data_IF_991208396715
#
_entry.id   IF_991208396715
#
_cell.length_a   1.000
_cell.length_b   1.000
_cell.length_c   1.000
_cell.angle_alpha   90.00
_cell.angle_beta   90.00
_cell.angle_gamma   90.00
#
_symmetry.space_group_name_H-M   'P 1'
#
loop_
_entity.id
_entity.type
_entity.pdbx_description
1 polymer ?
#
# COMPACT_ATOMS: atom_id res chain seq x y z
N UNK A 1 -2.90 46.11 63.89
CA UNK A 1 -3.31 45.32 62.42
C UNK A 1 -4.04 43.46 61.91
N UNK A 2 -5.38 44.50 61.64
CA UNK A 2 -6.02 43.05 61.33
C UNK A 2 -5.97 42.90 60.09
N UNK A 3 -5.80 41.51 59.76
CA UNK A 3 -6.04 40.80 58.43
C UNK A 3 -7.36 40.56 57.81
N UNK A 4 -8.09 41.05 57.28
CA UNK A 4 -9.42 40.93 56.69
C UNK A 4 -9.09 39.18 55.44
N UNK A 5 -9.52 38.37 55.82
CA UNK A 5 -9.88 37.48 55.36
C UNK A 5 -11.24 37.50 54.23
N UNK A 6 -11.15 37.70 53.29
CA UNK A 6 -11.78 37.69 52.22
C UNK A 6 -12.38 36.25 51.60
N UNK A 7 -13.27 35.80 51.94
CA UNK A 7 -13.80 34.50 51.76
C UNK A 7 -15.12 35.21 50.54
N UNK A 8 -14.61 34.30 49.43
CA UNK A 8 -15.86 34.68 48.63
C UNK A 8 -16.58 33.15 48.27
N UNK A 9 -17.98 33.05 48.72
CA UNK A 9 -18.61 32.25 47.89
C UNK A 9 -19.50 32.59 46.88
N UNK A 10 -19.38 31.47 46.04
CA UNK A 10 -20.07 31.90 45.13
C UNK A 10 -20.91 30.79 44.68
N UNK A 11 -22.30 31.90 44.97
CA UNK A 11 -23.61 30.53 44.84
C UNK A 11 -24.12 30.68 43.55
N UNK A 12 -23.73 29.91 42.82
CA UNK A 12 -24.07 29.18 41.29
C UNK A 12 -25.50 28.46 41.40
N UNK A 13 -26.59 29.53 41.07
CA UNK A 13 -28.15 28.64 40.84
C UNK A 13 -27.79 28.61 39.74
N UNK A 14 -27.45 26.95 39.14
CA UNK A 14 -27.77 26.87 37.48
C UNK A 14 -28.97 26.39 37.65
N UNK A 15 -30.25 26.96 36.64
CA UNK A 15 -31.46 25.87 35.77
C UNK A 15 -30.90 24.54 35.58
N UNK A 16 -31.60 23.45 35.89
CA UNK A 16 -31.02 22.36 35.14
C UNK A 16 -31.28 22.26 33.73
N UNK A 17 -32.48 23.44 33.32
CA UNK A 17 -32.47 23.33 31.40
C UNK A 17 -31.32 24.13 30.92
N UNK A 18 -30.61 24.76 32.09
CA UNK A 18 -28.97 25.73 31.41
C UNK A 18 -27.17 24.65 31.36
N UNK A 19 -27.20 23.95 32.02
CA UNK A 19 -26.73 22.78 32.30
C UNK A 19 -27.10 21.47 30.93
N UNK A 20 -28.64 21.04 30.73
CA UNK A 20 -28.93 19.87 29.73
C UNK A 20 -28.23 20.82 28.52
N UNK A 21 -28.90 22.15 28.01
CA UNK A 21 -28.58 22.74 26.74
C UNK A 21 -26.95 22.69 26.48
N UNK A 22 -25.93 23.31 27.20
CA UNK A 22 -24.84 22.64 26.90
C UNK A 22 -23.76 21.74 26.91
N UNK A 23 -24.69 20.74 27.83
CA UNK A 23 -24.26 19.39 27.26
C UNK A 23 -24.90 18.98 25.66
N UNK A 24 -26.11 19.16 25.50
CA UNK A 24 -26.70 19.45 24.49
C UNK A 24 -25.23 19.88 23.28
N UNK A 25 -25.58 21.09 23.37
CA UNK A 25 -24.17 21.70 22.52
C UNK A 25 -22.36 21.27 22.65
N UNK A 26 -22.31 20.67 23.72
CA UNK A 26 -21.24 19.95 23.45
C UNK A 26 -21.02 18.79 22.71
N UNK A 27 -22.53 17.75 23.14
CA UNK A 27 -22.81 16.43 21.87
C UNK A 27 -22.92 16.97 20.40
N UNK A 28 -23.16 18.14 20.05
CA UNK A 28 -23.30 18.24 18.89
C UNK A 28 -21.70 18.61 18.19
N UNK A 29 -20.84 19.33 18.87
CA UNK A 29 -19.59 19.77 18.43
C UNK A 29 -18.81 18.57 18.36
N UNK A 30 -18.72 17.68 19.06
CA UNK A 30 -18.13 16.08 19.12
C UNK A 30 -18.17 15.43 17.36
N UNK A 31 -20.13 15.53 17.09
CA UNK A 31 -20.46 15.07 15.92
C UNK A 31 -19.85 15.86 14.28
N UNK A 32 -19.09 16.84 15.00
CA UNK A 32 -18.62 17.57 13.58
C UNK A 32 -17.10 17.70 13.27
N UNK A 33 -16.40 16.70 13.60
CA UNK A 33 -14.93 15.89 13.68
C UNK A 33 -14.83 14.63 13.11
N UNK A 34 -16.64 13.71 12.87
CA UNK A 34 -16.53 12.91 12.09
C UNK A 34 -17.09 12.70 10.84
N UNK A 35 -17.35 14.18 10.02
CA UNK A 35 -17.76 14.32 9.00
C UNK A 35 -16.96 14.42 8.03
N UNK A 36 -16.13 12.93 7.83
CA UNK A 36 -15.22 12.64 6.51
C UNK A 36 -17.13 11.85 6.03
N UNK A 37 -16.80 12.50 4.51
CA UNK A 37 -17.86 12.38 3.47
C UNK A 37 -18.41 10.87 3.74
N UNK A 38 -19.70 11.01 3.92
CA UNK A 38 -20.32 9.59 3.86
C UNK A 38 -20.97 9.55 2.42
N UNK A 39 -19.91 9.20 1.26
CA UNK A 39 -19.58 8.26 0.61
C UNK A 39 -18.96 7.13 0.92
N UNK A 40 -19.16 6.06 0.92
CA UNK A 40 -18.58 4.64 1.10
C UNK A 40 -17.72 5.05 0.31
N UNK A 41 -16.33 5.34 0.94
CA UNK A 41 -15.02 5.18 0.07
C UNK A 41 -14.55 3.81 0.18
N UNK A 42 -15.40 2.73 -0.68
CA UNK A 42 -14.39 1.86 -1.00
C UNK A 42 -12.98 2.04 -0.92
N UNK A 43 -12.36 0.94 0.29
CA UNK A 43 -10.98 1.03 0.57
C UNK A 43 -10.03 0.37 -0.36
N UNK A 44 -9.36 1.44 -0.97
CA UNK A 44 -8.90 0.90 -2.04
C UNK A 44 -7.25 -0.01 -2.19
N UNK A 45 -7.33 0.07 -0.45
CA UNK A 45 -5.69 -0.18 0.08
C UNK A 45 -4.81 1.25 -0.27
N UNK A 46 -3.69 0.78 0.68
CA UNK A 46 -2.76 2.31 0.76
C UNK A 46 -1.67 2.02 -0.74
N UNK A 47 -1.53 2.86 -1.07
CA UNK A 47 -0.30 3.54 -1.94
C UNK A 47 1.04 3.02 -1.31
N UNK A 48 1.58 1.89 -1.98
CA UNK A 48 3.02 1.94 -1.54
C UNK A 48 3.73 1.98 -2.89
N UNK A 49 5.15 3.32 -2.83
CA UNK A 49 6.25 2.96 -3.93
C UNK A 49 6.86 1.71 -3.30
N UNK A 50 7.31 1.45 -4.62
CA UNK A 50 8.28 0.21 -5.21
C UNK A 50 9.55 0.06 -5.50
N UNK A 51 10.30 -0.24 -5.18
CA UNK A 51 11.81 0.09 -5.90
C UNK A 51 12.12 -1.14 -6.30
N UNK A 52 12.34 -1.89 -7.28
CA UNK A 52 12.50 -3.05 -8.17
C UNK A 52 13.95 -3.04 -8.64
N UNK A 53 14.59 -4.13 -8.07
CA UNK A 53 16.00 -4.23 -8.46
C UNK A 53 15.87 -6.27 -9.40
N UNK A 54 16.94 -6.31 -10.39
CA UNK A 54 17.11 -7.64 -10.87
C UNK A 54 18.53 -7.59 -9.91
N UNK A 55 18.28 -8.70 -10.11
CA UNK A 55 19.36 -10.05 -9.22
C UNK A 55 20.64 -9.34 -9.50
N UNK A 56 21.85 -10.09 -8.82
CA UNK A 56 23.35 -9.06 -9.09
C UNK A 56 23.63 -10.17 -10.47
N UNK A 57 23.99 -8.61 -11.62
CA UNK A 57 24.61 -8.99 -12.92
C UNK A 57 25.93 -8.48 -13.03
N UNK A 58 26.57 -9.36 -14.31
CA UNK A 58 28.39 -8.83 -14.36
C UNK A 58 28.36 -7.49 -15.42
N UNK A 59 27.31 -7.19 -16.21
CA UNK A 59 27.26 -6.42 -18.05
C UNK A 59 26.83 -5.33 -17.43
N UNK A 60 27.11 -4.17 -17.72
CA UNK A 60 26.65 -2.69 -17.35
C UNK A 60 25.88 -2.27 -18.37
N UNK A 61 25.64 -3.34 -19.67
CA UNK A 61 24.27 -2.91 -20.93
C UNK A 61 23.53 -3.85 -21.83
N UNK A 62 22.87 -4.52 -20.40
CA UNK A 62 22.42 -5.47 -20.64
C UNK A 62 20.67 -5.29 -20.73
N UNK A 63 20.46 -5.37 -22.26
CA UNK A 63 19.09 -4.76 -22.25
C UNK A 63 17.96 -5.80 -21.96
N UNK A 64 17.98 -6.60 -21.35
CA UNK A 64 17.47 -7.70 -20.61
C UNK A 64 17.02 -7.14 -19.16
N UNK A 65 17.92 -6.08 -18.25
CA UNK A 65 17.51 -5.50 -17.47
C UNK A 65 16.38 -4.43 -17.08
N UNK A 66 15.94 -4.14 -18.41
CA UNK A 66 15.06 -2.92 -18.99
C UNK A 66 13.89 -3.58 -18.23
N UNK A 67 13.12 -2.56 -17.35
CA UNK A 67 11.99 -2.56 -16.65
C UNK A 67 10.83 -1.97 -17.73
N UNK A 68 10.42 -2.25 -18.51
CA UNK A 68 9.02 -1.26 -18.91
C UNK A 68 7.66 -1.12 -18.35
N UNK A 69 7.02 -2.56 -17.82
CA UNK A 69 5.81 -2.25 -17.16
C UNK A 69 5.44 -3.19 -15.97
N UNK A 70 5.26 -3.13 -15.21
CA UNK A 70 4.96 -3.67 -14.02
C UNK A 70 3.57 -4.37 -13.65
N UNK A 71 3.27 -5.45 -13.86
CA UNK A 71 2.09 -6.49 -13.02
C UNK A 71 2.20 -5.88 -11.23
N UNK A 72 1.59 -6.00 -10.65
CA UNK A 72 1.44 -6.15 -9.36
C UNK A 72 0.54 -7.07 -8.78
N UNK A 73 0.36 -8.20 -8.29
CA UNK A 73 -0.20 -9.07 -7.58
C UNK A 73 -0.67 -8.74 -6.01
N UNK A 74 -1.78 -8.54 -5.33
CA UNK A 74 -1.75 -8.36 -4.22
C UNK A 74 -3.05 -8.84 -3.03
N UNK A 75 -2.00 -10.38 -2.42
CA UNK A 75 -3.44 -10.80 -1.34
C UNK A 75 -3.45 -10.16 -0.06
N UNK A 76 -4.21 -9.78 1.20
CA UNK A 76 -4.11 -9.63 2.15
C UNK A 76 -3.80 -11.31 2.96
N UNK A 77 -3.51 -10.98 4.11
CA UNK A 77 -3.89 -12.58 5.20
C UNK A 77 -4.87 -13.38 5.24
N UNK A 78 -5.87 -12.96 4.60
CA UNK A 78 -7.00 -13.54 4.38
C UNK A 78 -7.31 -14.67 3.35
N UNK A 79 -6.22 -14.09 2.09
CA UNK A 79 -6.09 -14.74 0.52
C UNK A 79 -7.29 -14.01 -0.23
N UNK A 80 -7.97 -12.21 0.27
CA UNK A 80 -8.51 -11.61 -0.18
C UNK A 80 -7.72 -11.19 -1.63
N UNK A 81 -7.70 -11.23 -2.73
CA UNK A 81 -7.44 -10.15 -3.95
C UNK A 81 -7.68 -8.86 -3.21
N UNK A 82 -6.19 -7.96 -3.27
CA UNK A 82 -6.44 -6.67 -2.78
C UNK A 82 -6.12 -5.47 -4.03
N UNK A 83 -5.15 -6.13 -5.07
CA UNK A 83 -4.92 -5.38 -5.95
C UNK A 83 -4.09 -6.59 -7.31
N UNK A 84 -4.68 -5.89 -8.65
CA UNK A 84 -3.98 -6.57 -9.56
C UNK A 84 -4.25 -5.88 -10.33
N UNK A 85 -3.08 -5.32 -11.13
CA UNK A 85 -2.91 -4.03 -12.02
C UNK A 85 -1.89 -3.39 -12.63
N UNK A 86 -1.64 -3.41 -14.18
CA UNK A 86 -0.61 -2.66 -14.61
C UNK A 86 0.06 -1.41 -14.68
N UNK A 87 1.41 -1.21 -13.85
CA UNK A 87 1.48 0.57 -13.83
C UNK A 87 2.98 0.06 -14.94
N UNK A 88 3.31 1.45 -15.57
CA UNK A 88 4.47 1.60 -16.29
C UNK A 88 5.33 1.78 -14.92
N UNK A 89 6.60 0.95 -15.39
CA UNK A 89 7.89 1.69 -14.74
C UNK A 89 8.77 2.38 -15.19
N UNK A 90 9.37 3.45 -13.63
CA UNK A 90 9.88 4.70 -13.90
C UNK A 90 11.24 4.43 -13.78
N UNK A 91 12.12 5.02 -14.14
CA UNK A 91 13.73 4.89 -13.99
C UNK A 91 14.28 5.87 -12.45
N UNK A 92 14.56 5.68 -11.96
CA UNK A 92 15.52 6.86 -10.97
C UNK A 92 17.29 6.77 -11.41
N UNK A 93 17.92 7.89 -11.12
CA UNK A 93 19.06 8.10 -11.65
C UNK A 93 20.20 7.61 -11.34
N UNK A 94 19.45 6.76 -10.39
CA UNK A 94 20.56 5.41 -9.55
C UNK A 94 20.31 4.41 -10.02
N UNK A 95 19.43 4.30 -11.72
CA UNK A 95 19.35 3.45 -11.97
C UNK A 95 18.24 2.13 -11.43
N UNK A 96 17.66 2.60 -10.51
CA UNK A 96 16.67 1.38 -9.91
C UNK A 96 15.46 1.89 -10.08
N UNK A 97 14.46 0.92 -10.80
CA UNK A 97 13.48 1.14 -11.14
C UNK A 97 12.42 1.15 -10.21
N UNK A 98 11.15 2.03 -10.41
CA UNK A 98 10.49 2.19 -9.38
C UNK A 98 8.88 2.34 -10.17
N UNK A 99 7.64 1.60 -9.50
CA UNK A 99 6.55 1.56 -9.96
C UNK A 99 5.65 1.76 -8.25
N UNK A 100 3.93 1.87 -8.15
CA UNK A 100 3.07 2.18 -7.00
C UNK A 100 2.45 0.84 -6.68
N UNK A 101 2.40 0.46 -6.11
CA UNK A 101 0.91 -0.52 -5.65
C UNK A 101 0.24 0.01 -4.90
N UNK A 102 -1.04 -0.79 -4.58
CA UNK A 102 -1.91 -0.59 -3.49
C UNK A 102 -1.84 -1.88 -2.62
N UNK A 103 -2.05 -2.03 -1.23
CA UNK A 103 -2.21 -2.78 -0.49
C UNK A 103 -3.10 -3.01 1.14
N UNK A 104 -3.30 -4.23 1.27
CA UNK A 104 -4.53 -3.96 2.35
C UNK A 104 -3.26 -3.38 4.07
N UNK A 105 -3.83 -3.28 4.86
CA UNK A 105 -3.37 -2.64 5.79
C UNK A 105 -3.02 -4.35 6.71
N UNK A 106 -1.94 -4.44 7.46
CA UNK A 106 -1.76 -5.66 8.10
C UNK A 106 -0.84 -6.64 7.13
N UNK A 107 -0.73 -7.54 7.07
CA UNK A 107 0.30 -9.05 6.38
C UNK A 107 -0.54 -8.98 4.93
N UNK A 108 0.35 -8.89 3.71
CA UNK A 108 0.19 -9.17 2.49
C UNK A 108 1.22 -9.56 1.42
N UNK A 109 0.78 -10.43 0.98
CA UNK A 109 1.83 -11.15 -0.26
C UNK A 109 1.80 -10.60 -1.04
N UNK A 110 2.93 -10.12 -2.12
CA UNK A 110 2.93 -9.42 -3.09
C UNK A 110 3.95 -9.91 -4.01
N UNK A 111 3.08 -10.02 -5.62
CA UNK A 111 3.50 -10.47 -6.40
C UNK A 111 4.08 -9.88 -7.87
N UNK A 112 4.93 -9.88 -8.24
CA UNK A 112 5.33 -8.72 -9.20
C UNK A 112 5.53 -9.46 -10.85
N UNK A 113 5.24 -9.17 -11.53
CA UNK A 113 5.48 -9.79 -12.64
C UNK A 113 5.93 -7.86 -13.77
N UNK A 114 7.56 -8.20 -14.21
CA UNK A 114 7.22 -7.62 -14.90
C UNK A 114 7.53 -7.76 -16.18
N UNK A 115 7.34 -6.78 -17.66
CA UNK A 115 7.64 -7.47 -19.06
C UNK A 115 6.30 -8.31 -19.61
N UNK A 116 5.34 -7.89 -18.71
CA UNK A 116 3.99 -9.33 -19.53
C UNK A 116 4.30 -9.38 -20.69
N UNK A 117 4.29 -10.83 -21.30
CA UNK A 117 3.42 -10.63 -22.72
C UNK A 117 1.93 -10.31 -22.53
N UNK A 118 1.44 -10.47 -23.70
CA UNK A 118 0.12 -10.19 -23.88
C UNK A 118 -0.77 -11.98 -23.23
N UNK A 119 0.03 -12.79 -23.43
CA UNK A 119 -0.47 -14.08 -23.07
C UNK A 119 -0.75 -13.95 -21.82
N UNK A 120 0.30 -13.49 -20.81
CA UNK A 120 0.66 -13.42 -19.47
C UNK A 120 -0.67 -12.55 -19.14
N UNK A 121 -0.55 -11.19 -19.51
CA UNK A 121 -1.57 -10.06 -19.64
C UNK A 121 -2.92 -11.08 -19.22
N UNK A 122 -3.59 -11.78 -20.38
CA UNK A 122 -4.81 -12.39 -20.10
C UNK A 122 -4.82 -13.18 -19.02
N UNK A 123 -4.12 -13.88 -18.41
CA UNK A 123 -3.81 -14.99 -17.71
C UNK A 123 -3.79 -14.70 -16.10
N UNK A 124 -2.98 -13.40 -16.07
CA UNK A 124 -3.04 -12.99 -15.36
C UNK A 124 -4.13 -12.33 -14.55
N UNK A 125 -4.53 -10.95 -14.90
CA UNK A 125 -5.58 -10.50 -15.34
C UNK A 125 -6.63 -11.54 -14.41
N UNK A 126 -6.94 -12.68 -14.88
CA UNK A 126 -8.05 -13.12 -14.68
C UNK A 126 -7.63 -14.11 -12.88
N UNK A 127 -6.54 -13.82 -12.73
CA UNK A 127 -6.70 -14.53 -11.03
C UNK A 127 -7.15 -13.41 -9.91
N UNK A 128 -7.90 -14.30 -9.20
CA UNK A 128 -8.63 -14.11 -7.91
C UNK A 128 -8.58 -15.12 -6.48
N UNK A 129 -7.37 -15.74 -6.91
CA UNK A 129 -6.95 -16.74 -5.95
C UNK A 129 -5.09 -16.78 -5.97
N UNK A 130 -4.74 -16.86 -4.74
CA UNK A 130 -3.06 -16.63 -4.81
C UNK A 130 -2.86 -17.88 -5.31
N UNK A 131 -3.45 -18.88 -5.30
CA UNK A 131 -2.87 -20.46 -5.34
C UNK A 131 -2.28 -20.48 -6.67
N UNK A 132 -3.31 -19.55 -7.88
CA UNK A 132 -3.33 -19.45 -9.01
C UNK A 132 -2.01 -19.09 -9.99
N UNK A 133 -1.06 -18.30 -8.89
CA UNK A 133 -0.15 -17.08 -9.65
C UNK A 133 0.68 -18.56 -9.95
N UNK A 134 1.39 -19.03 -9.23
CA UNK A 134 2.32 -20.06 -9.77
C UNK A 134 2.17 -20.98 -10.46
N UNK A 135 0.71 -21.27 -11.12
CA UNK A 135 0.21 -22.73 -11.66
C UNK A 135 0.06 -21.72 -13.13
N UNK A 136 0.33 -20.73 -13.65
CA UNK A 136 0.33 -19.65 -14.73
C UNK A 136 1.20 -19.92 -15.84
N UNK A 137 1.39 -20.87 -17.31
CA UNK A 137 2.28 -20.81 -17.82
C UNK A 137 2.14 -20.35 -19.27
N UNK A 138 3.09 -19.86 -19.75
CA UNK A 138 3.11 -18.88 -20.90
C UNK A 138 4.48 -19.95 -21.87
N UNK A 139 4.06 -19.38 -23.00
CA UNK A 139 5.33 -19.58 -24.37
C UNK A 139 6.47 -18.64 -23.99
N UNK A 140 7.41 -19.54 -23.80
CA UNK A 140 8.39 -18.95 -23.98
C UNK A 140 9.62 -18.68 -25.82
N UNK A 141 8.86 -19.32 -26.58
CA UNK A 141 9.39 -19.20 -27.59
C UNK A 141 9.12 -17.80 -28.19
N UNK A 142 10.54 -17.39 -28.79
CA UNK A 142 10.31 -16.05 -29.41
C UNK A 142 10.28 -14.43 -28.71
N UNK A 143 10.71 -15.10 -27.25
CA UNK A 143 10.63 -13.96 -26.32
C UNK A 143 11.79 -13.39 -26.61
N UNK A 144 11.74 -11.86 -27.24
CA UNK A 144 13.10 -11.22 -27.19
C UNK A 144 13.12 -10.19 -26.16
N UNK A 145 13.53 -9.25 -25.79
CA UNK A 145 14.35 -8.03 -24.99
C UNK A 145 13.70 -6.96 -24.98
N UNK A 146 12.74 -6.73 -23.99
CA UNK A 146 13.12 -7.70 -22.18
C UNK A 146 12.70 -8.32 -22.16
N UNK A 147 13.07 -9.51 -21.81
CA UNK A 147 11.71 -10.81 -21.48
C UNK A 147 10.75 -10.21 -20.15
N UNK A 148 9.81 -11.44 -19.85
CA UNK A 148 9.16 -11.05 -18.38
C UNK A 148 10.30 -11.80 -17.19
N UNK A 149 10.03 -11.22 -16.02
CA UNK A 149 10.63 -11.40 -15.01
C UNK A 149 9.33 -11.21 -13.94
N UNK A 150 9.71 -12.06 -12.59
CA UNK A 150 8.94 -12.44 -11.25
C UNK A 150 10.25 -11.84 -10.72
N UNK A 151 9.10 -11.61 -9.55
CA UNK A 151 9.66 -11.76 -8.19
C UNK A 151 8.55 -11.53 -7.12
N UNK A 152 8.91 -11.70 -5.62
CA UNK A 152 7.73 -12.07 -4.70
C UNK A 152 7.75 -11.40 -3.20
N UNK A 153 7.27 -10.81 -2.31
CA UNK A 153 7.44 -10.10 -1.41
C UNK A 153 6.27 -10.92 -0.62
N UNK A 154 7.00 -12.37 0.51
CA UNK A 154 5.86 -12.89 1.69
C UNK A 154 5.43 -12.04 2.61
N UNK A 155 4.32 -11.77 3.50
CA UNK A 155 4.42 -11.34 4.42
C UNK A 155 4.78 -9.58 4.65
N UNK A 156 4.89 -9.01 3.46
CA UNK A 156 4.87 -7.43 4.00
C UNK A 156 3.77 -6.98 4.61
N UNK A 157 4.62 -6.36 5.93
CA UNK A 157 3.50 -5.64 7.20
C UNK A 157 3.13 -4.11 6.54
N UNK A 158 2.05 -3.85 5.88
CA UNK A 158 1.83 -2.69 6.02
C UNK A 158 0.98 -1.59 6.77
N UNK A 159 1.48 -0.69 7.20
CA UNK A 159 1.15 0.21 8.28
C UNK A 159 0.40 1.85 6.85
N UNK A 160 -0.01 2.40 7.64
CA UNK A 160 -0.70 3.52 7.14
C UNK A 160 -1.00 4.48 8.03
N UNK A 161 -0.58 5.64 8.59
CA UNK A 161 -1.06 6.77 9.28
C UNK A 161 -2.54 6.82 8.62
N UNK A 162 -3.46 7.88 9.75
CA UNK A 162 -4.84 7.84 9.39
C UNK A 162 -5.50 8.67 8.35
N UNK A 163 -4.27 9.07 7.11
CA UNK A 163 -4.71 9.67 6.03
C UNK A 163 -4.43 9.27 4.84
N UNK A 164 -3.65 7.64 4.81
CA UNK A 164 -3.39 7.30 4.11
C UNK A 164 -2.30 7.16 2.80
N UNK A 165 -1.34 8.22 2.95
CA UNK A 165 -0.80 8.95 2.34
C UNK A 165 1.01 8.34 2.40
N UNK A 166 1.12 8.19 3.52
CA UNK A 166 2.73 7.36 3.92
C UNK A 166 2.42 5.97 4.54
N UNK A 167 1.90 5.41 3.84
CA UNK A 167 2.78 3.76 3.89
C UNK A 167 3.84 3.67 4.10
N UNK A 168 3.91 2.89 4.97
CA UNK A 168 5.61 2.23 5.67
C UNK A 168 5.23 0.61 5.75
N UNK A 169 6.29 -0.24 5.11
CA UNK A 169 6.23 -1.25 4.73
C UNK A 169 7.22 -1.61 6.12
N UNK A 170 6.93 -3.02 6.14
CA UNK A 170 7.60 -3.90 7.25
C UNK A 170 8.31 -5.30 7.06
N UNK A 171 9.09 -5.88 6.48
CA UNK A 171 9.90 -7.04 5.84
C UNK A 171 10.89 -7.61 7.01
N UNK A 172 10.97 -8.48 7.53
CA UNK A 172 11.91 -8.87 8.47
C UNK A 172 11.90 -8.10 9.35
N UNK A 173 11.09 -7.29 9.87
CA UNK A 173 11.49 -7.07 11.30
C UNK A 173 11.79 -5.14 10.40
N UNK A 174 12.29 -4.91 9.24
CA UNK A 174 12.83 -3.65 9.03
C UNK A 174 12.11 -2.75 8.46
N UNK A 175 11.41 -1.47 8.98
CA UNK A 175 10.26 -0.68 8.84
C UNK A 175 10.98 0.29 7.53
N UNK A 176 10.35 0.15 6.66
CA UNK A 176 10.71 1.32 5.32
C UNK A 176 9.66 1.84 4.66
N UNK A 177 9.75 3.15 3.74
CA UNK A 177 8.96 3.76 2.80
C UNK A 177 8.37 3.03 1.31
N UNK A 178 9.54 2.43 1.01
CA UNK A 178 9.69 1.69 -0.38
C UNK A 178 9.29 0.04 -0.42
N UNK A 179 8.72 -0.30 -0.92
CA UNK A 179 8.77 -2.29 -0.93
C UNK A 179 10.16 -2.51 -1.78
N UNK A 180 11.04 -3.28 -1.23
CA UNK A 180 12.22 -3.53 -1.84
C UNK A 180 11.81 -4.85 -2.71
N UNK A 181 11.91 -4.86 -4.17
CA UNK A 181 11.49 -6.33 -4.89
C UNK A 181 12.64 -6.72 -5.49
N UNK A 182 12.97 -7.88 -5.73
CA UNK A 182 13.91 -8.06 -6.37
C UNK A 182 13.97 -9.62 -7.17
N UNK A 183 13.78 -9.30 -9.17
CA UNK A 183 13.22 -9.83 -9.73
C UNK A 183 13.96 -10.50 -10.43
N UNK A 184 13.84 -11.87 -10.90
CA UNK A 184 14.60 -12.76 -11.84
C UNK A 184 13.83 -13.01 -13.54
N UNK A 185 14.79 -13.52 -14.51
CA UNK A 185 13.85 -13.51 -15.72
C UNK A 185 13.09 -14.92 -15.86
N UNK A 186 12.31 -15.11 -16.27
CA UNK A 186 11.35 -15.91 -16.40
C UNK A 186 11.48 -17.07 -17.33
N UNK A 187 12.92 -16.56 -18.26
CA UNK A 187 13.18 -17.44 -19.77
C UNK A 187 14.98 -17.52 -19.41
N UNK A 188 15.69 -18.58 -19.86
CA UNK A 188 17.03 -18.42 -20.37
C UNK A 188 17.42 -18.07 -21.53
N UNK A 189 18.20 -18.15 -21.67
CA UNK A 189 19.33 -18.04 -23.17
C UNK A 189 20.17 -18.71 -22.90
#
# INVERSE_FOLDING_TARGET
MARLRMNITINIKFSANVLLLTMFALFTYSCTKENEVTGARIYEGEKIPMSIKMGTRNDTTDKDEVINSVRAIVFNDKNELVYNDVSDASINVDGTYTASIRAARGYNNIYIICNETSELTEKLSAITLENKIEKVTFSAVGIIAPPPMYGNVIRAYVESRSDGKNATVTINNIKMTELPVSVTRMVSR
#
